data_IF_513354866202
#
_entry.id   IF_513354866202
#
_cell.length_a   1.000
_cell.length_b   1.000
_cell.length_c   1.000
_cell.angle_alpha   90.00
_cell.angle_beta   90.00
_cell.angle_gamma   90.00
#
_symmetry.space_group_name_H-M   'P 1'
#
loop_
_entity.id
_entity.type
_entity.pdbx_description
1 polymer ?
#
# COMPACT_ATOMS: atom_id res chain seq x y z
N UNK A 1 2.22 9.73 12.01
CA UNK A 1 2.17 8.49 10.88
C UNK A 1 0.77 8.62 10.20
N UNK A 2 0.68 8.26 9.15
CA UNK A 2 0.42 7.97 7.84
C UNK A 2 -1.47 6.99 8.56
N UNK A 3 -2.78 7.36 8.23
CA UNK A 3 -3.41 6.83 8.29
C UNK A 3 -4.11 6.22 6.95
N UNK A 4 -3.39 5.24 6.76
CA UNK A 4 -3.87 4.87 4.83
C UNK A 4 -4.53 4.30 4.75
N UNK A 5 -5.75 4.06 5.36
CA UNK A 5 -6.90 3.65 4.70
C UNK A 5 -7.99 4.98 4.62
N UNK A 6 -7.26 6.32 4.94
CA UNK A 6 -7.95 7.77 5.14
C UNK A 6 -7.33 8.37 3.90
N UNK A 7 -6.13 8.02 3.74
CA UNK A 7 -5.14 8.89 3.14
C UNK A 7 -5.87 9.21 1.46
N UNK A 8 -5.65 10.18 0.51
CA UNK A 8 -5.91 10.44 -0.58
C UNK A 8 -5.06 9.69 -1.28
N UNK A 9 -5.62 9.07 -2.52
CA UNK A 9 -5.31 7.95 -3.53
C UNK A 9 -3.77 9.07 -4.13
N UNK A 10 -3.80 10.75 -4.32
CA UNK A 10 -2.23 10.89 -4.78
C UNK A 10 -1.36 11.18 -3.52
N UNK A 11 -1.20 10.30 -2.17
CA UNK A 11 -0.47 10.70 -0.93
C UNK A 11 0.78 9.86 -1.76
N UNK A 12 2.07 10.49 -0.98
CA UNK A 12 2.94 10.04 -1.63
C UNK A 12 3.39 8.88 -0.39
N UNK A 13 3.74 7.72 -0.84
CA UNK A 13 3.94 6.79 -0.36
C UNK A 13 5.89 6.49 -0.02
N UNK A 14 6.24 6.82 -1.25
CA UNK A 14 7.39 6.39 -1.44
C UNK A 14 8.30 7.89 -2.12
N UNK A 15 8.65 8.43 -0.90
CA UNK A 15 9.21 10.00 -1.45
C UNK A 15 10.23 9.86 -2.25
N UNK A 16 11.20 9.17 -1.93
CA UNK A 16 12.29 8.85 -2.93
C UNK A 16 12.75 9.26 -4.57
N UNK A 17 11.37 8.67 -5.14
CA UNK A 17 11.23 8.49 -6.67
C UNK A 17 9.42 8.72 -7.06
N UNK A 18 8.85 9.56 -6.18
CA UNK A 18 7.39 9.87 -6.12
C UNK A 18 6.99 8.90 -6.39
N UNK A 19 6.71 7.60 -5.55
CA UNK A 19 5.51 6.92 -6.02
C UNK A 19 3.87 6.82 -4.86
N UNK A 20 2.75 7.40 -5.40
CA UNK A 20 1.74 7.88 -4.74
C UNK A 20 1.11 6.36 -3.92
N UNK A 21 0.14 6.40 -3.14
CA UNK A 21 -0.40 5.70 -2.69
C UNK A 21 -1.52 4.72 -3.75
N UNK A 22 -2.12 5.57 -4.45
CA UNK A 22 -2.95 4.55 -6.01
C UNK A 22 -2.05 3.77 -6.54
N UNK A 23 -0.58 3.88 -6.69
CA UNK A 23 0.30 2.58 -7.51
C UNK A 23 0.27 1.71 -6.79
N UNK A 24 0.56 2.19 -5.39
CA UNK A 24 1.13 0.87 -4.63
C UNK A 24 -0.52 -0.03 -4.45
N UNK A 25 -1.14 0.17 -4.17
CA UNK A 25 -2.86 -0.06 -4.04
C UNK A 25 -3.29 -0.79 -5.52
N UNK A 26 -2.97 -0.39 -6.10
CA UNK A 26 -3.57 -0.99 -7.32
C UNK A 26 -2.99 -1.98 -7.75
N UNK A 27 -1.47 -2.02 -7.56
CA UNK A 27 0.02 -3.30 -7.40
C UNK A 27 -1.05 -4.29 -6.91
N UNK A 28 -0.93 -4.01 -5.59
CA UNK A 28 -1.83 -5.05 -4.37
C UNK A 28 -2.93 -5.89 -5.23
N UNK A 29 -4.14 -4.72 -5.82
CA UNK A 29 -5.08 -5.69 -6.10
C UNK A 29 -4.51 -6.20 -7.46
N UNK A 30 -3.57 -5.98 -8.25
CA UNK A 30 -3.00 -7.20 -9.56
C UNK A 30 -2.14 -8.55 -8.59
N UNK A 31 -2.30 -8.47 -7.67
CA UNK A 31 -1.68 -9.53 -7.61
C UNK A 31 -0.22 -9.42 -6.84
N UNK A 32 0.29 -8.06 -6.99
CA UNK A 32 1.59 -7.83 -5.92
C UNK A 32 1.34 -8.28 -4.25
N UNK A 33 1.51 -9.01 -3.98
CA UNK A 33 1.26 -9.24 -2.37
C UNK A 33 2.38 -9.01 -1.45
N UNK A 34 3.33 -8.92 -1.80
CA UNK A 34 4.96 -8.81 -1.54
C UNK A 34 5.48 -7.56 -1.28
N UNK A 35 6.37 -7.15 -0.52
CA UNK A 35 7.46 -6.06 -0.56
C UNK A 35 8.43 -6.29 -1.98
N UNK A 36 8.94 -7.33 -2.73
CA UNK A 36 9.27 -7.67 -3.85
C UNK A 36 8.69 -7.48 -5.02
N UNK A 37 7.27 -7.62 -4.80
CA UNK A 37 6.46 -8.02 -6.12
C UNK A 37 6.35 -6.35 -6.26
N UNK A 38 5.95 -5.36 -5.24
CA UNK A 38 5.50 -4.33 -5.21
C UNK A 38 7.22 -3.13 -6.24
N UNK A 39 7.83 -3.96 -5.52
CA UNK A 39 9.44 -3.13 -5.70
C UNK A 39 9.79 -3.57 -7.58
N UNK A 40 9.69 -4.55 -7.70
CA UNK A 40 9.33 -4.69 -8.91
C UNK A 40 8.73 -4.53 -10.12
N UNK A 41 7.55 -4.25 -9.83
CA UNK A 41 5.93 -3.47 -10.39
C UNK A 41 6.44 -2.32 -10.47
N UNK A 42 6.34 -1.24 -9.31
CA UNK A 42 6.15 0.25 -9.09
C UNK A 42 7.74 0.97 -8.62
N UNK A 43 8.70 0.05 -8.71
CA UNK A 43 9.89 1.08 -8.00
C UNK A 43 9.71 1.51 -6.51
N UNK A 44 9.04 1.52 -5.85
CA UNK A 44 9.41 2.05 -4.83
C UNK A 44 10.21 1.25 -4.15
N UNK A 45 10.67 1.90 -3.10
CA UNK A 45 11.30 1.30 -2.34
C UNK A 45 13.27 0.67 -2.84
N UNK A 46 13.46 1.78 -4.03
CA UNK A 46 14.79 1.37 -4.49
C UNK A 46 15.38 2.91 -4.95
N UNK A 47 15.04 4.03 -4.41
CA UNK A 47 15.80 5.01 -3.28
C UNK A 47 16.32 4.98 -2.48
N UNK A 48 17.55 6.07 -2.43
CA UNK A 48 18.40 5.97 -1.51
C UNK A 48 18.44 7.20 -0.35
N UNK A 49 17.42 8.79 -0.61
CA UNK A 49 17.30 9.55 0.14
C UNK A 49 15.92 9.79 0.67
N UNK A 50 15.65 8.84 1.55
CA UNK A 50 14.71 8.61 2.29
C UNK A 50 15.21 9.78 3.88
N UNK A 51 16.07 9.81 4.15
CA UNK A 51 16.47 10.70 5.52
C UNK A 51 16.12 12.48 5.10
N UNK A 52 16.25 12.58 3.94
CA UNK A 52 16.22 13.84 3.46
C UNK A 52 14.22 13.85 2.57
N UNK A 53 14.20 13.49 2.19
CA UNK A 53 12.62 13.06 1.22
C UNK A 53 11.39 12.53 2.00
N UNK A 54 11.82 12.02 2.56
CA UNK A 54 10.70 11.24 3.94
C UNK A 54 10.50 12.12 4.44
N UNK A 55 9.13 12.58 5.20
CA UNK A 55 8.74 13.46 6.36
C UNK A 55 8.62 12.65 7.86
N UNK A 56 8.84 11.24 7.37
CA UNK A 56 9.23 10.42 8.83
C UNK A 56 11.18 9.75 8.89
N UNK A 57 11.94 10.85 8.19
CA UNK A 57 13.11 10.23 8.27
C UNK A 57 13.39 8.46 7.75
N UNK A 58 12.57 8.17 7.66
CA UNK A 58 12.44 6.61 7.27
C UNK A 58 12.17 5.78 6.16
N UNK A 59 12.69 4.68 5.48
CA UNK A 59 12.36 3.97 4.44
C UNK A 59 10.58 3.79 4.64
N UNK A 60 9.89 4.13 3.34
CA UNK A 60 8.73 4.05 3.03
C UNK A 60 8.53 2.38 2.80
N UNK A 61 9.24 1.31 3.12
CA UNK A 61 8.69 -0.05 3.08
C UNK A 61 7.58 -0.56 4.06
N UNK A 62 8.02 0.12 5.33
CA UNK A 62 7.15 -0.09 6.64
C UNK A 62 5.28 0.53 5.75
N UNK A 63 5.17 1.52 5.55
CA UNK A 63 3.92 2.34 4.93
C UNK A 63 3.60 1.08 3.78
N UNK A 64 4.41 0.37 2.63
CA UNK A 64 4.31 -0.49 1.74
C UNK A 64 3.76 -1.60 2.52
N UNK A 65 4.21 -2.19 3.38
CA UNK A 65 4.13 -3.57 4.01
C UNK A 65 2.61 -3.28 5.13
N UNK A 66 2.13 -2.37 5.68
CA UNK A 66 1.04 -1.81 5.96
C UNK A 66 -0.09 -1.67 4.87
N UNK A 67 0.21 -1.13 3.55
CA UNK A 67 -0.65 -0.93 2.74
C UNK A 67 -0.85 -2.70 2.54
N UNK A 68 -0.02 -3.73 2.08
CA UNK A 68 0.02 -5.12 1.46
C UNK A 68 -1.05 -5.40 2.46
N UNK A 69 -1.48 -5.42 3.91
CA UNK A 69 -1.56 -5.67 4.81
C UNK A 69 -3.50 -5.13 4.71
N UNK A 70 -3.69 -4.25 4.44
CA UNK A 70 -4.65 -3.04 4.26
C UNK A 70 -5.77 -3.91 3.42
N UNK A 71 -4.65 -4.20 1.93
CA UNK A 71 -5.40 -4.29 0.69
C UNK A 71 -5.38 -5.52 -0.18
N UNK A 72 -4.24 -6.57 0.37
CA UNK A 72 -4.17 -7.98 -0.01
C UNK A 72 -5.65 -8.44 0.81
N UNK A 73 -6.28 -9.50 -0.18
CA UNK A 73 -7.24 -9.82 0.14
C UNK A 73 -8.66 -9.60 0.61
N UNK A 74 -8.84 -8.22 0.33
CA UNK A 74 -10.27 -7.30 0.44
C UNK A 74 -11.33 -7.51 -0.34
N UNK A 75 -10.98 -8.06 -1.62
CA UNK A 75 -11.89 -9.18 -2.40
C UNK A 75 -12.89 -10.37 -2.25
N UNK A 76 -13.20 -10.42 -0.85
CA UNK A 76 -14.32 -10.83 0.09
C UNK A 76 -14.83 -10.15 1.23
N UNK A 77 -15.68 -9.27 0.40
CA UNK A 77 -16.70 -8.74 1.60
C UNK A 77 -17.95 -10.09 1.03
N UNK A 78 -17.56 -11.03 2.03
CA UNK A 78 -18.47 -12.37 2.37
C UNK A 78 -19.43 -11.09 3.04
N UNK A 79 -20.61 -10.87 2.40
CA UNK A 79 -22.13 -10.72 2.52
C UNK A 79 -22.02 -12.58 2.10
N UNK A 80 -21.94 -13.22 2.84
CA UNK A 80 -22.64 -14.05 3.52
C UNK A 80 -22.69 -14.33 5.43
N UNK A 81 -23.78 -14.34 5.66
CA UNK A 81 -24.78 -14.54 6.69
C UNK A 81 -26.52 -14.58 6.25
N UNK A 82 -26.72 -15.48 5.92
CA UNK A 82 -27.15 -16.34 7.13
C UNK A 82 -28.57 -16.46 7.81
N UNK A 83 -29.40 -14.96 7.12
CA UNK A 83 -30.55 -14.93 8.03
C UNK A 83 -32.18 -15.00 6.59
N UNK A 84 -32.14 -15.96 6.54
CA UNK A 84 -33.48 -16.71 5.64
C UNK A 84 -33.85 -17.40 6.41
N UNK A 85 -35.01 -17.44 7.48
CA UNK A 85 -35.62 -17.94 8.57
C UNK A 85 -36.71 -18.48 7.95
N UNK A 86 -37.09 -19.99 8.16
CA UNK A 86 -38.21 -20.73 8.29
C UNK A 86 -39.48 -20.34 7.03
#
# INVERSE_FOLDING_TARGET
MINWSEANDSELVCYCIEVDKKTIVDAIKNGNDTLSKIKESTKACTGSSCKELNPSGECCSKDIKNLIKLYSGKDTKEECCSCCNS
#
